data_IF_124137029380
#
_entry.id   IF_124137029380
#
_cell.length_a   1.000
_cell.length_b   1.000
_cell.length_c   1.000
_cell.angle_alpha   90.00
_cell.angle_beta   90.00
_cell.angle_gamma   90.00
#
_symmetry.space_group_name_H-M   'P 1'
#
loop_
_entity.id
_entity.type
_entity.pdbx_description
1 polymer ?
#
# COMPACT_ATOMS: atom_id res chain seq x y z
N UNK A 1 -12.36 5.73 -14.08
CA UNK A 1 -10.99 6.12 -14.02
C UNK A 1 -10.13 5.45 -15.28
N UNK A 2 -9.64 5.87 -16.01
CA UNK A 2 -8.94 5.45 -17.18
C UNK A 2 -7.45 4.50 -16.72
N UNK A 3 -6.83 5.25 -15.70
CA UNK A 3 -5.34 4.33 -15.36
C UNK A 3 -5.89 3.00 -15.10
N UNK A 4 -6.75 2.82 -13.84
CA UNK A 4 -6.96 1.72 -12.85
C UNK A 4 -7.44 0.46 -13.90
N UNK A 5 -8.43 0.95 -14.68
CA UNK A 5 -9.13 0.15 -15.69
C UNK A 5 -8.00 -0.28 -16.73
N UNK A 6 -6.92 0.49 -17.03
CA UNK A 6 -5.48 0.28 -17.86
C UNK A 6 -4.73 -1.10 -17.32
N UNK A 7 -4.38 0.03 -15.84
CA UNK A 7 -3.45 -1.36 -15.32
C UNK A 7 -4.41 -2.95 -14.95
N UNK A 8 -5.29 -2.61 -14.91
CA UNK A 8 -6.20 -3.65 -14.60
C UNK A 8 -5.99 -4.45 -15.86
N UNK A 9 -6.34 -4.08 -17.29
CA UNK A 9 -6.06 -4.76 -18.28
C UNK A 9 -4.81 -5.33 -19.05
N UNK A 10 -3.90 -4.20 -18.25
CA UNK A 10 -2.50 -4.90 -18.75
C UNK A 10 -2.16 -6.18 -18.04
N UNK A 11 -2.47 -6.14 -16.72
CA UNK A 11 -2.21 -7.19 -16.15
C UNK A 11 -2.94 -8.52 -16.63
N UNK A 12 -4.07 -8.63 -16.38
CA UNK A 12 -4.91 -9.61 -17.83
C UNK A 12 -4.52 -9.98 -18.58
N UNK A 13 -4.04 -9.14 -19.78
CA UNK A 13 -3.48 -9.13 -20.88
C UNK A 13 -2.25 -10.02 -20.77
N UNK A 14 -1.29 -9.80 -19.69
CA UNK A 14 0.35 -10.18 -19.58
C UNK A 14 0.24 -11.50 -18.79
N UNK A 15 -0.75 -11.57 -17.64
CA UNK A 15 -1.02 -12.88 -16.76
C UNK A 15 -0.49 -12.82 -15.74
N UNK A 16 -0.38 -11.08 -15.36
CA UNK A 16 0.44 -10.45 -13.85
C UNK A 16 -0.77 -10.90 -13.15
N UNK A 17 -0.27 -11.44 -11.36
CA UNK A 17 -1.13 -11.62 -10.25
C UNK A 17 -0.65 -10.43 -9.57
N UNK A 18 0.34 -10.09 -9.37
CA UNK A 18 1.00 -8.91 -8.26
C UNK A 18 1.37 -7.54 -9.08
N UNK A 19 0.57 -6.80 -8.31
CA UNK A 19 0.53 -5.42 -8.89
C UNK A 19 1.50 -4.66 -7.50
N UNK A 20 3.04 -4.05 -7.31
CA UNK A 20 3.33 -3.39 -6.62
C UNK A 20 3.51 -2.18 -6.90
N UNK A 21 3.76 -1.15 -5.69
CA UNK A 21 4.09 0.00 -6.27
C UNK A 21 4.40 0.78 -4.56
N UNK A 22 4.63 2.51 -4.19
CA UNK A 22 4.78 2.91 -3.09
C UNK A 22 3.37 4.28 -2.90
N UNK A 23 2.64 3.57 -1.21
CA UNK A 23 1.81 4.92 -1.02
C UNK A 23 2.89 6.25 -0.16
N UNK A 24 2.82 7.05 -0.65
CA UNK A 24 3.52 8.36 -0.23
C UNK A 24 3.10 9.44 0.63
N UNK A 25 3.11 9.18 1.70
CA UNK A 25 2.82 10.43 3.01
C UNK A 25 3.76 11.15 3.13
N UNK A 26 3.29 12.65 3.40
CA UNK A 26 3.95 13.28 3.30
C UNK A 26 4.43 13.76 4.67
N UNK A 27 5.60 14.32 4.80
CA UNK A 27 6.77 14.80 6.09
C UNK A 27 6.52 15.54 6.90
N UNK A 28 5.76 16.48 6.49
CA UNK A 28 5.67 18.02 6.69
C UNK A 28 5.19 17.88 8.32
N UNK A 29 4.36 16.98 8.55
CA UNK A 29 4.00 16.69 10.58
C UNK A 29 4.96 16.92 10.66
N UNK A 30 6.13 16.34 10.64
CA UNK A 30 7.41 15.81 11.40
C UNK A 30 7.14 14.19 10.99
N UNK A 31 6.70 13.11 10.66
CA UNK A 31 6.15 12.21 10.24
C UNK A 31 5.64 11.29 11.44
N UNK A 32 4.56 12.24 12.04
CA UNK A 32 3.83 11.87 13.04
C UNK A 32 2.90 11.14 12.30
N UNK A 33 2.10 11.38 11.13
CA UNK A 33 0.95 10.79 10.91
C UNK A 33 1.28 9.47 10.17
N UNK A 34 3.08 9.32 9.30
CA UNK A 34 3.43 8.27 8.78
C UNK A 34 3.61 7.53 9.86
N UNK A 35 4.72 7.51 11.14
CA UNK A 35 4.82 6.72 12.13
C UNK A 35 3.14 5.72 12.55
N UNK A 36 1.94 7.11 13.21
CA UNK A 36 0.71 5.78 13.10
C UNK A 36 0.03 5.05 11.95
N UNK A 37 0.24 5.79 10.81
CA UNK A 37 -0.14 5.03 10.03
C UNK A 37 0.69 3.70 9.44
N UNK A 38 2.19 3.38 9.88
CA UNK A 38 2.47 2.33 10.10
C UNK A 38 2.55 1.12 11.11
N UNK A 39 1.90 2.21 12.33
CA UNK A 39 0.81 0.98 13.43
C UNK A 39 0.17 0.51 12.80
N UNK A 40 -1.00 1.14 12.35
CA UNK A 40 -2.56 0.90 11.98
C UNK A 40 -1.99 -0.43 10.94
N UNK A 41 -1.32 0.33 9.42
CA UNK A 41 -1.11 -0.78 8.45
C UNK A 41 -0.33 -2.07 9.08
N UNK A 42 0.57 -2.21 9.57
CA UNK A 42 1.03 -3.23 10.64
C UNK A 42 -0.10 -4.63 11.01
N UNK A 43 -0.94 -3.76 11.79
CA UNK A 43 -2.14 -4.73 12.56
C UNK A 43 -3.19 -4.96 11.35
N UNK A 44 -3.30 -4.19 10.27
CA UNK A 44 -4.98 -4.42 9.45
C UNK A 44 -4.03 -5.17 8.18
N UNK A 45 -3.53 -4.72 7.60
CA UNK A 45 -3.25 -4.55 6.48
C UNK A 45 -1.17 -5.75 5.90
N UNK A 46 -0.76 -6.10 6.99
CA UNK A 46 0.73 -6.53 6.75
C UNK A 46 0.57 -7.78 5.62
N UNK A 47 1.74 -8.04 5.32
CA UNK A 47 1.92 -8.71 4.04
C UNK A 47 2.62 -10.12 4.64
N UNK A 48 2.36 -11.06 4.17
CA UNK A 48 3.16 -12.23 4.90
C UNK A 48 4.64 -12.11 5.07
N UNK A 49 5.75 -12.97 6.04
CA UNK A 49 6.74 -12.34 5.70
C UNK A 49 7.53 -12.93 4.89
N UNK A 50 7.55 -13.42 3.74
CA UNK A 50 8.06 -14.01 2.76
C UNK A 50 8.39 -13.20 1.57
N UNK A 51 7.28 -12.21 1.97
CA UNK A 51 6.79 -10.57 0.81
C UNK A 51 7.74 -9.12 1.70
N UNK A 52 7.61 -9.21 3.06
CA UNK A 52 8.54 -8.04 3.47
C UNK A 52 9.31 -7.83 2.96
N UNK A 53 9.75 -6.66 2.78
CA UNK A 53 11.29 -5.90 1.96
C UNK A 53 11.45 -4.92 3.16
N UNK A 54 12.81 -4.69 3.02
CA UNK A 54 13.89 -3.59 3.81
C UNK A 54 13.88 -2.25 3.19
N UNK A 55 13.00 -1.46 3.46
CA UNK A 55 13.14 0.22 3.33
C UNK A 55 14.86 0.23 3.46
N UNK A 56 15.60 1.12 2.08
CA UNK A 56 17.18 1.25 1.85
C UNK A 56 17.31 2.45 2.68
N UNK A 57 16.28 3.62 2.88
CA UNK A 57 16.27 4.62 4.09
C UNK A 57 15.21 4.29 5.39
N UNK A 58 15.29 3.55 5.95
CA UNK A 58 14.29 3.62 6.96
C UNK A 58 14.11 4.79 7.85
N UNK A 59 12.14 4.55 7.86
CA UNK A 59 12.20 6.16 8.91
C UNK A 59 11.99 5.42 10.25
N UNK A 60 12.98 6.51 10.98
CA UNK A 60 13.42 6.29 12.18
C UNK A 60 12.03 6.39 13.09
N UNK A 61 11.03 5.54 13.03
CA UNK A 61 9.70 5.11 13.76
C UNK A 61 9.69 5.48 15.43
N UNK A 62 10.39 4.51 15.83
CA UNK A 62 10.82 4.71 16.85
C UNK A 62 11.33 6.11 18.03
N UNK A 63 11.86 6.93 17.19
CA UNK A 63 11.79 8.44 17.21
C UNK A 63 10.76 9.35 17.01
N UNK A 64 9.72 8.79 16.70
CA UNK A 64 8.23 10.21 16.15
C UNK A 64 7.32 9.42 17.01
N UNK A 65 6.61 10.63 17.81
CA UNK A 65 5.27 10.51 18.02
C UNK A 65 4.28 9.84 17.01
N UNK A 66 3.29 9.77 17.44
CA UNK A 66 1.90 9.02 17.04
C UNK A 66 1.02 10.07 17.13
N UNK A 67 0.22 10.41 15.94
CA UNK A 67 -0.94 11.23 16.28
C UNK A 67 -2.20 9.69 16.66
N UNK A 68 -2.70 10.43 17.41
CA UNK A 68 -3.87 9.70 18.46
C UNK A 68 -4.66 9.00 17.49
N UNK A 69 -5.56 10.11 16.31
CA UNK A 69 -6.43 10.31 15.22
C UNK A 69 -5.79 10.05 14.47
N UNK A 70 -4.90 9.39 13.77
CA UNK A 70 -4.40 9.60 12.56
C UNK A 70 -5.77 9.35 11.52
N UNK A 71 -6.26 10.01 10.36
CA UNK A 71 -7.00 10.20 9.17
C UNK A 71 -6.03 9.61 8.38
N UNK A 72 -6.58 7.93 7.94
CA UNK A 72 -6.22 7.40 7.00
C UNK A 72 -6.06 7.82 5.31
N UNK A 73 -5.04 8.36 4.33
CA UNK A 73 -4.88 9.15 3.45
C UNK A 73 -5.87 7.97 2.29
N UNK A 74 -7.11 8.69 1.77
CA UNK A 74 -8.24 8.47 0.58
C UNK A 74 -7.70 7.28 0.44
N UNK A 75 -6.19 7.62 -0.78
CA UNK A 75 -5.48 6.38 -1.68
C UNK A 75 -5.20 5.06 -0.49
N UNK A 76 -4.62 5.53 0.20
CA UNK A 76 -4.38 3.95 0.61
C UNK A 76 -5.10 3.54 1.62
N UNK A 77 -6.07 3.99 2.07
CA UNK A 77 -7.41 3.63 2.38
C UNK A 77 -8.54 2.69 1.28
N UNK A 78 -8.21 3.27 -0.20
CA UNK A 78 -8.39 2.58 -1.46
C UNK A 78 -7.94 1.03 -1.38
N UNK A 79 -6.41 1.57 -1.65
CA UNK A 79 -5.81 0.07 -1.29
C UNK A 79 -5.81 -0.68 -0.38
N UNK A 80 -5.93 -0.74 0.52
CA UNK A 80 -6.48 -1.52 2.14
C UNK A 80 -7.58 -1.97 1.25
N UNK A 81 -8.51 -1.42 1.04
CA UNK A 81 -10.10 -2.39 0.57
C UNK A 81 -9.90 -2.52 -0.33
N UNK A 82 -8.97 -2.94 -1.30
CA UNK A 82 -9.25 -4.02 -2.47
C UNK A 82 -7.93 -5.18 -2.38
N UNK A 83 -7.57 -4.87 -1.04
CA UNK A 83 -6.77 -5.83 -0.80
C UNK A 83 -5.09 -5.80 -0.76
N UNK A 84 -4.88 -4.80 -0.87
CA UNK A 84 -3.15 -4.64 -0.75
C UNK A 84 -2.60 -4.36 0.35
N UNK A 85 -1.51 -4.74 0.61
CA UNK A 85 -1.31 -5.07 1.75
C UNK A 85 0.46 -4.43 2.16
N UNK A 86 0.41 -3.53 3.09
CA UNK A 86 1.90 -3.32 3.31
C UNK A 86 3.38 -4.13 3.39
N UNK A 87 4.38 -3.94 2.94
CA UNK A 87 5.28 -4.92 2.59
C UNK A 87 6.45 -4.23 3.12
N UNK A 88 6.49 -3.57 3.76
CA UNK A 88 7.61 -3.00 4.80
C UNK A 88 7.21 -1.97 5.47
N UNK A 89 8.06 -1.60 6.81
CA UNK A 89 8.21 -0.48 7.37
C UNK A 89 8.42 0.48 6.24
N UNK A 90 7.82 2.01 6.46
CA UNK A 90 7.96 3.07 5.18
C UNK A 90 9.58 3.48 5.43
N UNK A 91 10.28 3.71 3.83
CA UNK A 91 11.11 4.60 3.54
C UNK A 91 11.07 6.36 3.84
N UNK A 92 12.05 6.94 4.15
CA UNK A 92 12.04 8.14 4.21
C UNK A 92 12.65 8.93 3.03
N UNK A 93 12.53 9.38 2.35
CA UNK A 93 12.37 9.83 0.80
C UNK A 93 12.61 11.35 0.85
N UNK A 94 13.92 11.98 1.38
CA UNK A 94 14.31 12.72 1.23
C UNK A 94 14.10 13.92 0.16
N UNK A 95 14.22 13.71 -0.64
CA UNK A 95 13.98 14.49 -2.09
C UNK A 95 12.65 15.00 -2.26
N UNK A 96 11.33 14.23 -2.05
CA UNK A 96 9.89 14.82 -2.19
C UNK A 96 9.70 14.92 -0.32
N UNK A 97 10.24 14.81 0.43
CA UNK A 97 10.01 14.48 1.75
C UNK A 97 8.49 14.37 1.99
N UNK A 98 8.89 12.82 1.49
CA UNK A 98 7.78 11.39 2.07
C UNK A 98 7.79 10.60 3.04
N UNK A 99 7.00 9.57 3.46
CA UNK A 99 7.03 8.25 3.84
C UNK A 99 6.86 7.57 2.75
N UNK A 100 7.38 6.91 2.51
CA UNK A 100 6.90 5.65 1.16
C UNK A 100 6.58 4.02 1.56
N UNK A 101 4.88 4.11 1.79
CA UNK A 101 4.91 2.75 2.22
C UNK A 101 4.61 1.84 0.86
N UNK A 102 5.26 0.69 1.22
CA UNK A 102 5.20 -0.44 0.17
C UNK A 102 4.51 -1.00 -0.18
N UNK A 103 3.49 -1.05 -1.28
CA UNK A 103 2.36 -1.86 -1.09
C UNK A 103 2.26 -2.93 -2.60
N UNK A 104 2.00 -4.13 -2.10
CA UNK A 104 1.46 -5.42 -2.60
C UNK A 104 -0.28 -5.38 -2.99
N UNK A 105 -0.20 -5.88 -4.47
CA UNK A 105 -1.72 -6.11 -4.21
C UNK A 105 -1.95 -7.20 -5.08
N UNK A 106 -2.42 -8.51 -4.97
CA UNK A 106 -2.73 -9.93 -5.38
C UNK A 106 -4.06 -9.95 -5.91
N UNK A 107 -3.86 -9.74 -7.16
CA UNK A 107 -5.13 -9.59 -8.09
C UNK A 107 -5.94 -11.01 -7.76
N UNK A 108 -5.14 -12.16 -6.82
CA UNK A 108 -6.15 -13.42 -6.93
C UNK A 108 -7.11 -13.05 -5.65
N UNK A 109 -6.29 -12.73 -5.19
CA UNK A 109 -7.17 -12.28 -3.81
C UNK A 109 -7.62 -11.03 -3.27
N UNK A 110 -7.74 -10.70 -4.23
CA UNK A 110 -8.55 -9.42 -4.30
C UNK A 110 -10.01 -8.69 -4.09
N UNK A 111 -10.77 -8.04 -3.24
CA UNK A 111 -11.95 -7.88 -2.77
C UNK A 111 -12.69 -8.12 -4.25
N UNK A 112 -13.86 -9.34 -3.99
CA UNK A 112 -14.76 -9.57 -5.33
C UNK A 112 -15.24 -8.17 -5.78
N UNK A 113 -16.06 -7.76 -4.92
CA UNK A 113 -16.74 -6.52 -5.03
C UNK A 113 -15.70 -5.37 -6.18
N UNK A 114 -14.35 -4.79 -5.74
CA UNK A 114 -13.75 -4.43 -6.49
C UNK A 114 -13.39 -5.40 -8.01
N UNK A 115 -13.09 -6.66 -7.87
CA UNK A 115 -12.23 -7.31 -9.16
C UNK A 115 -13.39 -7.10 -10.15
N UNK A 116 -14.62 -7.06 -9.56
CA UNK A 116 -15.91 -7.38 -11.02
C UNK A 116 -16.06 -5.65 -11.36
N UNK A 117 -15.55 -4.01 -10.25
CA UNK A 117 -15.66 -2.94 -10.99
C UNK A 117 -14.45 -2.96 -12.07
N UNK A 118 -13.54 -3.63 -12.01
CA UNK A 118 -11.85 -3.52 -12.63
C UNK A 118 -12.26 -4.33 -13.96
N UNK A 119 -13.07 -5.26 -14.29
CA UNK A 119 -13.01 -6.58 -14.89
C UNK A 119 -12.38 -7.48 -14.92
N UNK A 120 -12.21 -7.79 -13.80
CA UNK A 120 -10.80 -8.65 -13.07
C UNK A 120 -11.55 -10.16 -13.08
N UNK A 121 -11.06 -11.34 -14.20
CA UNK A 121 -12.17 -12.39 -13.61
C UNK A 121 -10.78 -13.10 -13.04
N UNK A 122 -11.49 -13.80 -11.69
CA UNK A 122 -11.18 -14.68 -10.94
C UNK A 122 -10.68 -15.81 -11.85
N UNK A 123 -9.31 -15.83 -11.80
CA UNK A 123 -8.77 -17.55 -11.92
C UNK A 123 -9.89 -18.38 -11.65
N UNK A 124 -10.69 -18.82 -11.82
CA UNK A 124 -11.00 -20.64 -11.25
C UNK A 124 -9.95 -21.68 -11.58
N UNK A 125 -9.51 -22.03 -10.41
CA UNK A 125 -8.62 -23.65 -10.44
C UNK A 125 -10.18 -24.11 -10.49
#
# INVERSE_FOLDING_TARGET
>A
MLLWSGIARYMQHFGYSNLIGCASVSMRDGGRTAASLWDMLERKALAPSELMGFPRHPLPLERLEREPNVIEPPLIKGYVRIGAKVCSPPSWDPDFNTADFLMLLNLNTMNPKYARHFGIRSSTN
#
